data_IF_248992109067
#
_entry.id   IF_248992109067
#
_cell.length_a   1.000
_cell.length_b   1.000
_cell.length_c   1.000
_cell.angle_alpha   90.00
_cell.angle_beta   90.00
_cell.angle_gamma   90.00
#
_symmetry.space_group_name_H-M   'P 1'
#
loop_
_entity.id
_entity.type
_entity.pdbx_description
1 polymer ?
#
# COMPACT_ATOMS: atom_id res chain seq x y z
N UNK A 1 8.42 30.82 17.75
CA UNK A 1 9.42 29.46 17.67
C UNK A 1 10.93 29.73 17.25
N UNK A 2 11.45 29.04 18.02
CA UNK A 2 12.48 28.72 17.46
C UNK A 2 13.37 28.45 16.38
N UNK A 3 14.44 28.28 15.50
CA UNK A 3 14.98 27.83 14.64
C UNK A 3 15.11 26.10 14.77
N UNK A 4 15.40 26.13 16.24
CA UNK A 4 15.56 24.54 16.60
C UNK A 4 14.17 23.82 16.18
N UNK A 5 13.07 24.43 16.14
CA UNK A 5 11.94 23.58 16.32
C UNK A 5 11.41 23.58 14.59
N UNK A 6 12.28 24.15 13.43
CA UNK A 6 11.99 23.51 12.11
C UNK A 6 12.74 22.52 11.67
N UNK A 7 13.75 22.09 12.27
CA UNK A 7 14.34 21.16 11.88
C UNK A 7 14.14 19.41 12.67
N UNK A 8 13.36 19.48 13.50
CA UNK A 8 12.62 17.83 13.55
C UNK A 8 11.73 17.22 12.35
N UNK A 9 12.55 15.91 12.26
CA UNK A 9 11.69 15.08 10.99
C UNK A 9 10.54 14.33 11.62
N UNK A 10 9.36 14.89 11.54
CA UNK A 10 8.23 14.43 11.81
C UNK A 10 7.17 13.64 11.17
N UNK A 11 6.36 13.21 11.06
CA UNK A 11 5.21 12.09 10.53
C UNK A 11 4.07 12.31 11.49
N UNK A 12 2.82 12.47 10.94
CA UNK A 12 1.93 12.71 11.28
C UNK A 12 1.29 11.30 11.12
N UNK A 13 0.94 10.58 12.54
CA UNK A 13 1.07 9.18 12.36
C UNK A 13 -0.91 9.03 13.01
N UNK A 14 -1.41 8.12 12.28
CA UNK A 14 -2.88 7.67 12.27
C UNK A 14 -3.21 6.50 13.36
N UNK A 15 -2.38 5.80 13.60
CA UNK A 15 -1.82 4.28 14.35
C UNK A 15 -0.81 3.66 14.03
N UNK A 16 -0.16 3.05 15.20
CA UNK A 16 0.96 2.26 15.04
C UNK A 16 0.33 0.78 15.49
N UNK A 17 0.13 0.23 14.92
CA UNK A 17 -0.66 -1.03 15.72
C UNK A 17 0.07 -2.59 15.01
N UNK A 18 0.30 -4.03 15.78
CA UNK A 18 0.76 -5.22 15.17
C UNK A 18 -0.28 -6.25 14.97
N UNK A 19 -0.26 -6.31 13.99
CA UNK A 19 -1.40 -7.11 12.70
C UNK A 19 -0.51 -8.66 12.38
N UNK A 20 -1.08 -9.27 11.52
CA UNK A 20 -1.24 -9.98 10.30
C UNK A 20 -1.20 -9.74 8.99
N UNK A 21 0.33 -9.18 8.40
CA UNK A 21 -0.17 -8.78 7.20
C UNK A 21 -1.14 -9.11 5.58
N UNK A 22 -2.69 -8.81 5.98
CA UNK A 22 -3.68 -9.30 5.01
C UNK A 22 -3.03 -9.56 3.53
N UNK A 23 -2.15 -8.84 2.88
CA UNK A 23 -1.94 -8.48 1.41
C UNK A 23 -0.10 -8.54 0.97
N UNK A 24 -0.18 -8.20 -0.09
CA UNK A 24 1.43 -8.32 -1.05
C UNK A 24 2.14 -9.65 -0.43
N UNK A 25 3.64 -9.57 -0.81
CA UNK A 25 4.45 -11.00 -0.41
C UNK A 25 4.07 -11.24 1.33
N UNK A 26 3.91 -10.44 1.94
CA UNK A 26 4.80 -10.59 3.63
C UNK A 26 3.22 -11.27 3.99
N UNK A 27 1.90 -11.29 3.16
CA UNK A 27 0.69 -12.15 3.78
C UNK A 27 1.26 -13.29 4.30
N UNK A 28 0.18 -13.03 5.86
CA UNK A 28 0.45 -14.40 7.65
C UNK A 28 1.60 -13.80 7.91
N UNK A 29 1.80 -13.22 7.83
CA UNK A 29 3.58 -12.81 8.44
C UNK A 29 3.19 -11.80 9.59
N UNK A 30 3.24 -11.97 11.25
CA UNK A 30 3.34 -11.00 11.91
C UNK A 30 4.15 -9.61 11.66
N UNK A 31 3.37 -8.57 11.71
CA UNK A 31 3.62 -7.41 10.89
C UNK A 31 3.40 -6.10 11.77
N UNK A 32 4.41 -5.15 12.11
CA UNK A 32 4.16 -3.58 12.58
C UNK A 32 3.27 -2.90 11.12
N UNK A 33 2.31 -2.65 11.48
CA UNK A 33 1.87 -1.45 10.63
C UNK A 33 2.28 -0.22 11.38
N UNK A 34 2.77 1.24 10.29
CA UNK A 34 2.66 2.25 10.30
C UNK A 34 1.97 2.93 9.73
N UNK A 35 0.74 3.56 10.00
CA UNK A 35 -0.22 4.07 9.42
C UNK A 35 -0.30 5.68 9.17
N UNK A 36 -0.07 6.32 8.10
CA UNK A 36 0.25 7.74 8.05
C UNK A 36 -1.39 8.68 7.86
N UNK A 37 -1.51 9.90 8.50
CA UNK A 37 -2.45 10.23 7.84
C UNK A 37 -2.59 11.50 6.90
N UNK A 38 -3.77 11.33 6.20
CA UNK A 38 -3.62 12.40 4.95
C UNK A 38 -3.43 11.15 3.44
N UNK A 39 -4.50 11.75 2.87
CA UNK A 39 -4.54 11.17 1.81
C UNK A 39 -4.94 12.16 0.03
N UNK A 40 -4.23 12.27 -0.89
CA UNK A 40 -4.73 13.16 -1.68
C UNK A 40 -5.93 12.80 -2.70
N UNK A 41 -6.20 11.24 -2.66
CA UNK A 41 -6.95 10.79 -3.10
C UNK A 41 -8.26 10.49 -2.26
N UNK A 42 -9.61 10.15 -2.93
CA UNK A 42 -10.85 9.49 -2.15
C UNK A 42 -11.47 8.41 -3.10
N UNK A 43 -10.96 7.15 -3.21
CA UNK A 43 -11.20 5.93 -3.74
C UNK A 43 -12.84 5.97 -2.89
N UNK A 44 -13.96 5.39 -4.30
CA UNK A 44 -15.04 5.23 -3.79
C UNK A 44 -15.24 3.96 -2.62
N UNK A 45 -13.79 2.81 -2.80
CA UNK A 45 -14.38 1.54 -1.69
C UNK A 45 -13.25 1.65 -0.68
N UNK A 46 -12.60 3.18 -0.28
CA UNK A 46 -12.17 3.52 0.82
C UNK A 46 -12.55 2.43 2.21
N UNK A 47 -11.63 1.79 2.78
CA UNK A 47 -11.98 0.87 3.76
C UNK A 47 -11.23 1.82 5.17
N UNK A 48 -10.43 3.03 5.03
CA UNK A 48 -9.49 3.71 5.67
C UNK A 48 -9.70 5.41 5.93
N UNK A 49 -11.13 6.02 5.48
CA UNK A 49 -11.09 7.11 5.40
C UNK A 49 -10.95 7.53 6.58
N UNK A 50 -11.05 6.97 7.78
CA UNK A 50 -10.54 7.97 9.17
C UNK A 50 -9.53 7.94 9.41
N UNK A 51 -8.18 7.67 8.71
CA UNK A 51 -6.82 8.24 8.19
C UNK A 51 -6.38 9.29 7.42
N UNK A 52 -7.89 9.75 6.70
CA UNK A 52 -7.64 11.56 6.50
C UNK A 52 -7.28 12.18 6.54
N UNK A 53 -7.64 12.65 8.29
CA UNK A 53 -7.65 13.54 8.98
C UNK A 53 -7.17 13.53 10.46
N UNK A 54 -7.61 12.10 10.63
CA UNK A 54 -7.10 11.79 12.13
C UNK A 54 -5.52 11.84 12.57
N UNK A 55 -4.71 11.72 13.72
CA UNK A 55 -3.43 11.34 14.48
C UNK A 55 -3.08 12.28 14.55
N UNK A 56 -2.24 12.17 15.13
CA UNK A 56 -0.88 13.19 16.08
C UNK A 56 0.47 12.96 15.63
N UNK A 57 1.20 14.34 16.08
CA UNK A 57 3.13 14.52 15.10
C UNK A 57 3.81 13.38 16.17
N UNK A 58 4.55 12.83 15.43
CA UNK A 58 5.67 11.58 16.13
C UNK A 58 6.76 12.39 15.22
N UNK A 59 8.03 12.20 15.97
CA UNK A 59 9.42 12.01 15.75
C UNK A 59 10.04 10.93 15.06
N UNK A 60 10.70 10.84 14.09
CA UNK A 60 11.02 9.80 13.44
C UNK A 60 11.59 8.47 14.23
N UNK A 61 12.47 9.46 15.05
CA UNK A 61 12.78 8.21 16.43
C UNK A 61 12.09 7.50 17.41
N UNK A 62 11.09 8.24 17.70
CA UNK A 62 10.35 7.37 18.53
C UNK A 62 9.16 6.98 17.71
N UNK A 63 9.41 6.96 16.58
CA UNK A 63 8.34 5.75 15.77
C UNK A 63 9.28 4.86 15.26
N UNK A 64 10.36 4.60 15.02
CA UNK A 64 11.56 3.44 15.10
C UNK A 64 11.47 2.50 16.26
N UNK A 65 11.77 3.85 17.43
CA UNK A 65 11.96 2.95 18.77
C UNK A 65 10.43 2.05 19.27
N UNK A 66 9.28 2.75 19.16
CA UNK A 66 8.13 1.83 19.01
C UNK A 66 7.66 0.81 18.46
N UNK A 67 8.19 0.99 16.87
CA UNK A 67 7.82 -0.50 15.90
C UNK A 67 9.31 -1.36 16.66
N UNK A 68 10.55 -0.82 16.84
CA UNK A 68 11.24 -1.86 17.65
C UNK A 68 10.48 -2.55 18.60
N UNK A 69 9.47 -2.04 19.89
CA UNK A 69 9.49 -2.69 20.68
C UNK A 69 8.18 -3.78 20.40
N UNK A 70 7.59 -4.17 19.57
CA UNK A 70 6.35 -5.16 19.14
C UNK A 70 7.53 -6.23 18.97
N UNK A 71 8.91 -6.54 18.91
CA UNK A 71 9.93 -7.87 18.00
C UNK A 71 8.99 -8.01 16.78
N UNK A 72 8.71 -7.59 16.00
CA UNK A 72 8.21 -8.38 14.20
C UNK A 72 9.39 -7.40 13.92
N UNK A 73 9.53 -8.76 12.67
CA UNK A 73 10.45 -8.54 11.65
C UNK A 73 9.96 -7.82 10.71
N UNK A 74 8.77 -7.89 10.12
CA UNK A 74 8.43 -7.26 9.11
C UNK A 74 7.47 -5.79 9.15
N UNK A 75 7.37 -4.69 8.89
CA UNK A 75 7.22 -3.10 9.17
C UNK A 75 6.41 -3.16 7.89
N UNK A 76 5.35 -2.80 7.51
CA UNK A 76 4.41 -2.14 6.91
C UNK A 76 4.08 -0.68 6.81
N UNK A 77 4.40 -0.09 6.25
CA UNK A 77 4.13 1.88 6.14
C UNK A 77 3.37 1.71 5.08
N UNK A 78 2.26 2.46 5.63
CA UNK A 78 0.45 2.53 4.93
C UNK A 78 0.09 3.76 5.34
N UNK A 79 -1.45 4.23 5.04
CA UNK A 79 -1.65 5.15 5.65
C UNK A 79 -3.11 5.19 4.64
N UNK A 80 -3.20 6.87 4.72
CA UNK A 80 -3.86 7.69 3.59
C UNK A 80 -3.12 7.13 2.33
N UNK A 81 -2.42 8.59 2.00
CA UNK A 81 -1.27 8.32 1.28
C UNK A 81 0.37 8.28 2.00
N UNK A 82 1.00 7.53 2.14
CA UNK A 82 2.31 7.79 2.81
C UNK A 82 3.42 8.60 2.24
N UNK A 83 3.17 8.51 0.98
CA UNK A 83 4.27 9.29 0.54
C UNK A 83 4.00 11.05 -0.12
N UNK A 84 2.90 11.07 0.30
CA UNK A 84 2.10 12.71 0.65
C UNK A 84 3.01 13.97 1.87
N UNK A 85 3.73 12.65 3.15
CA UNK A 85 4.22 13.46 3.65
C UNK A 85 5.96 13.02 3.61
N UNK A 86 6.20 14.25 3.28
CA UNK A 86 8.07 13.92 2.76
C UNK A 86 9.27 13.05 3.53
N UNK A 87 8.85 13.58 4.70
CA UNK A 87 9.77 12.55 5.48
C UNK A 87 9.25 10.89 5.76
N UNK A 88 8.23 11.37 4.95
CA UNK A 88 8.29 8.90 4.78
C UNK A 88 9.19 8.61 4.36
N UNK A 89 9.75 9.58 2.89
CA UNK A 89 11.24 8.73 2.42
C UNK A 89 12.07 8.06 3.57
N UNK A 90 12.60 8.81 4.73
CA UNK A 90 13.38 8.96 5.56
C UNK A 90 13.31 7.91 6.34
N UNK A 91 11.82 7.70 7.29
CA UNK A 91 11.10 7.02 7.81
C UNK A 91 11.94 5.41 7.20
N UNK A 92 11.23 5.50 6.13
CA UNK A 92 11.45 4.75 5.55
C UNK A 92 13.14 3.51 5.67
N UNK A 93 13.71 4.86 5.57
CA UNK A 93 15.44 4.52 4.94
C UNK A 93 15.50 3.86 6.67
N UNK A 94 15.36 4.98 7.51
CA UNK A 94 15.37 4.27 9.37
C UNK A 94 15.19 2.82 9.74
N UNK A 95 13.87 2.48 9.04
CA UNK A 95 13.14 1.39 9.22
C UNK A 95 14.22 0.32 8.75
N UNK A 96 15.25 0.27 7.63
CA UNK A 96 15.71 -0.65 6.91
C UNK A 96 17.44 -0.61 7.31
N UNK A 97 17.41 0.47 8.06
CA UNK A 97 19.07 1.05 8.89
C UNK A 97 18.82 -0.27 10.00
N UNK A 98 17.49 0.36 10.84
CA UNK A 98 17.45 -0.75 11.71
C UNK A 98 17.17 -2.25 11.40
N UNK A 99 17.43 -2.80 10.46
CA UNK A 99 17.22 -4.30 10.05
C UNK A 99 15.79 -4.61 9.91
N UNK A 100 14.93 -3.92 9.69
CA UNK A 100 13.47 -4.50 9.20
C UNK A 100 13.30 -4.70 7.75
N UNK A 101 12.58 -5.39 7.83
CA UNK A 101 11.95 -6.16 6.07
C UNK A 101 10.90 -5.32 5.97
N UNK A 102 11.21 -4.06 5.55
CA UNK A 102 10.02 -3.01 5.12
C UNK A 102 9.39 -3.00 3.53
N UNK A 103 8.13 -3.14 3.63
CA UNK A 103 6.95 -2.15 2.54
C UNK A 103 6.37 -1.04 2.71
N UNK A 104 6.10 -0.65 1.72
CA UNK A 104 5.58 0.71 1.56
C UNK A 104 4.37 0.11 0.90
N UNK A 105 2.81 0.81 1.02
CA UNK A 105 2.05 0.65 0.80
C UNK A 105 1.22 2.26 -0.06
N UNK A 106 1.35 1.80 -1.60
CA UNK A 106 1.30 3.66 -1.52
C UNK A 106 0.34 3.23 -3.11
N UNK A 107 -0.69 4.58 -3.06
CA UNK A 107 -1.59 4.35 -3.93
C UNK A 107 -1.13 4.62 -5.29
N UNK A 108 0.46 4.47 -5.49
CA UNK A 108 0.89 5.57 -7.18
C UNK A 108 0.47 6.87 -7.81
N UNK A 109 -0.22 7.46 -6.64
CA UNK A 109 -0.66 8.84 -7.45
C UNK A 109 0.60 9.19 -6.94
N UNK A 110 1.54 9.35 -5.95
CA UNK A 110 3.04 10.00 -6.04
C UNK A 110 4.28 9.58 -6.53
N UNK A 111 5.33 10.88 -6.30
CA UNK A 111 6.50 10.05 -7.34
C UNK A 111 6.82 8.89 -6.24
N UNK A 112 7.53 7.64 -7.06
CA UNK A 112 8.13 7.03 -6.43
C UNK A 112 9.65 6.69 -6.18
N UNK A 113 10.44 7.54 -7.14
CA UNK A 113 11.70 7.49 -7.47
C UNK A 113 12.78 7.38 -6.10
N UNK A 114 12.62 8.33 -4.73
CA UNK A 114 13.03 8.33 -4.11
C UNK A 114 13.46 7.41 -3.39
N UNK A 115 12.07 6.12 -3.34
CA UNK A 115 11.76 5.45 -2.37
C UNK A 115 13.08 4.35 -2.11
N UNK A 116 13.83 4.49 -0.68
CA UNK A 116 14.82 3.54 -0.67
C UNK A 116 14.61 2.29 -1.67
N UNK A 117 15.89 1.48 -1.98
CA UNK A 117 15.99 0.38 -2.65
C UNK A 117 15.70 -0.75 -2.02
N UNK A 118 15.99 -1.09 -0.58
CA UNK A 118 15.54 -1.99 0.19
C UNK A 118 13.96 -2.35 0.49
N UNK A 119 13.18 -1.31 0.30
CA UNK A 119 11.62 -1.09 0.66
C UNK A 119 10.86 -1.96 -0.26
N UNK A 120 10.22 -3.18 -0.25
CA UNK A 120 9.50 -3.67 -0.90
C UNK A 120 8.20 -2.50 -1.28
N UNK A 121 7.70 -2.15 -2.44
CA UNK A 121 6.48 -1.24 -2.77
C UNK A 121 5.51 -2.15 -3.56
N UNK A 122 4.13 -2.02 -2.70
CA UNK A 122 2.98 -2.56 -3.36
C UNK A 122 2.41 -1.32 -3.96
N UNK A 123 2.72 -1.11 -5.15
CA UNK A 123 1.82 -0.02 -5.91
C UNK A 123 0.84 -0.33 -6.62
N UNK A 124 -0.56 0.32 -6.03
CA UNK A 124 -2.03 0.25 -6.22
C UNK A 124 -2.58 1.07 -7.49
N UNK A 125 -2.33 0.55 -8.43
CA UNK A 125 -3.23 0.67 -9.84
C UNK A 125 -4.45 1.24 -9.31
N UNK A 126 -4.91 2.17 -9.72
CA UNK A 126 -6.59 2.42 -9.52
C UNK A 126 -7.28 2.46 -10.71
N UNK A 127 -8.17 1.47 -10.37
CA UNK A 127 -9.39 1.33 -11.51
C UNK A 127 -10.38 2.31 -12.02
N UNK A 128 -11.02 2.39 -13.15
CA UNK A 128 -11.88 3.16 -13.01
C UNK A 128 -13.05 3.16 -12.05
N UNK A 129 -13.24 1.85 -11.44
CA UNK A 129 -14.63 2.10 -10.43
C UNK A 129 -13.63 2.65 -9.28
N UNK A 130 -12.34 2.72 -8.50
CA UNK A 130 -12.01 3.92 -7.49
C UNK A 130 -12.46 4.84 -7.73
N UNK A 131 -12.45 5.45 -8.66
CA UNK A 131 -12.91 6.85 -9.68
C UNK A 131 -11.92 7.79 -9.21
N UNK A 132 -10.81 7.22 -9.54
CA UNK A 132 -9.10 7.72 -8.93
C UNK A 132 -8.27 7.57 -9.86
N UNK A 133 -8.49 6.72 -11.09
CA UNK A 133 -7.88 6.27 -12.74
C UNK A 133 -6.50 7.11 -12.60
N UNK A 134 -7.36 8.52 -13.17
CA UNK A 134 -6.44 9.63 -13.91
C UNK A 134 -5.69 9.79 -12.90
N UNK A 135 -5.70 9.56 -11.77
CA UNK A 135 -4.14 9.87 -10.69
C UNK A 135 -2.81 8.55 -10.45
N UNK A 136 -3.63 7.46 -11.43
CA UNK A 136 -2.55 6.92 -11.61
C UNK A 136 -1.27 8.00 -12.26
N UNK A 137 -0.09 7.53 -11.71
CA UNK A 137 1.03 8.17 -12.16
C UNK A 137 2.12 7.25 -13.05
N UNK A 138 1.82 7.23 -14.64
CA UNK A 138 2.64 6.16 -15.47
C UNK A 138 4.26 5.93 -15.08
N UNK A 139 5.22 7.12 -15.15
CA UNK A 139 6.35 7.49 -15.05
C UNK A 139 6.92 6.09 -14.09
N UNK A 140 6.42 6.15 -13.13
CA UNK A 140 6.01 4.80 -11.95
C UNK A 140 6.27 3.95 -12.33
N UNK A 141 6.05 3.45 -13.63
CA UNK A 141 5.89 1.64 -14.15
C UNK A 141 7.67 1.63 -14.43
N UNK A 142 8.04 2.69 -14.64
CA UNK A 142 9.72 2.32 -15.21
C UNK A 142 10.76 2.76 -14.16
N UNK A 143 10.09 2.83 -12.72
CA UNK A 143 10.71 2.87 -11.74
C UNK A 143 11.06 1.54 -11.15
N UNK A 144 9.67 0.25 -11.18
CA UNK A 144 9.29 -0.69 -10.72
C UNK A 144 10.51 -1.79 -10.37
N UNK A 145 10.75 -2.73 -9.39
CA UNK A 145 12.06 -3.43 -9.40
C UNK A 145 10.81 -4.87 -9.24
N UNK A 146 12.06 -5.77 -9.69
CA UNK A 146 11.12 -7.30 -9.60
C UNK A 146 10.90 -7.68 -8.07
N UNK A 147 11.08 -6.78 -6.82
CA UNK A 147 10.47 -7.62 -5.60
C UNK A 147 9.44 -6.38 -5.14
N UNK A 148 9.06 -5.33 -6.28
CA UNK A 148 7.94 -4.90 -6.12
C UNK A 148 6.95 -5.65 -6.35
N UNK A 149 5.80 -4.50 -5.80
CA UNK A 149 4.39 -5.37 -6.85
C UNK A 149 3.03 -4.54 -7.17
N UNK A 150 2.48 -4.43 -7.97
CA UNK A 150 1.09 -3.71 -8.93
C UNK A 150 0.14 -4.49 -7.99
N UNK A 151 -0.44 -4.09 -7.41
CA UNK A 151 -1.66 -3.96 -7.27
C UNK A 151 -3.24 -3.14 -7.76
N UNK A 152 -4.17 -4.20 -8.04
CA UNK A 152 -5.26 -3.64 -8.68
C UNK A 152 -6.55 -4.10 -7.63
N UNK A 153 -7.23 -3.32 -7.51
CA UNK A 153 -8.95 -3.62 -6.94
C UNK A 153 -9.60 -3.51 -7.60
N UNK A 154 -10.47 -4.67 -8.27
CA UNK A 154 -11.33 -4.81 -8.74
C UNK A 154 -12.91 -4.45 -8.16
N UNK A 155 -13.68 -4.30 -9.10
CA UNK A 155 -14.94 -3.50 -8.08
C UNK A 155 -16.11 -3.97 -9.23
N UNK A 156 -15.92 -4.35 -10.50
CA UNK A 156 -16.74 -4.72 -11.38
C UNK A 156 -15.98 -5.75 -12.61
N UNK A 157 -16.67 -6.04 -13.51
CA UNK A 157 -15.90 -6.74 -14.66
C UNK A 157 -15.46 -5.90 -15.58
N UNK A 158 -15.88 -4.60 -15.56
CA UNK A 158 -15.92 -3.69 -16.29
C UNK A 158 -14.06 -2.77 -15.50
N UNK A 159 -13.91 -3.30 -14.80
CA UNK A 159 -12.35 -3.00 -13.99
C UNK A 159 -11.83 -3.83 -14.76
N UNK A 160 -12.09 -5.32 -14.40
CA UNK A 160 -11.46 -6.50 -14.18
C UNK A 160 -10.74 -6.48 -16.02
N UNK A 161 -11.72 -5.97 -17.02
CA UNK A 161 -11.35 -6.02 -18.77
C UNK A 161 -10.20 -4.97 -18.75
N UNK A 162 -10.43 -3.99 -17.95
CA UNK A 162 -9.70 -2.56 -17.77
C UNK A 162 -8.17 -2.96 -17.62
N UNK A 163 -8.35 -3.68 -16.08
CA UNK A 163 -6.40 -4.01 -15.84
C UNK A 163 -6.30 -4.57 -16.65
N UNK A 164 -6.87 -5.73 -17.50
CA UNK A 164 -6.45 -6.54 -18.49
C UNK A 164 -5.98 -5.83 -19.59
N UNK A 165 -6.64 -5.01 -20.22
CA UNK A 165 -6.24 -3.69 -21.15
C UNK A 165 -5.13 -2.98 -21.01
N UNK A 166 -4.84 -2.48 -19.82
CA UNK A 166 -4.22 -1.44 -19.01
C UNK A 166 -2.51 -2.18 -18.58
N UNK A 167 -2.59 -3.86 -18.52
CA UNK A 167 -1.64 -4.36 -17.99
C UNK A 167 -0.59 -4.57 -19.33
N UNK A 168 -1.60 -4.69 -20.44
CA UNK A 168 -1.17 -5.13 -21.98
C UNK A 168 -0.43 -3.94 -22.62
N UNK A 169 -1.06 -2.86 -22.49
CA UNK A 169 -0.97 -1.35 -22.82
C UNK A 169 0.86 -1.08 -22.23
N UNK A 170 0.76 -1.06 -21.01
CA UNK A 170 2.18 -0.51 -20.10
C UNK A 170 3.07 -1.86 -20.38
N UNK A 171 2.60 -3.09 -20.18
CA UNK A 171 3.66 -4.14 -20.39
C UNK A 171 3.91 -3.95 -19.12
N UNK A 172 2.87 -4.41 -18.14
CA UNK A 172 3.39 -4.51 -16.64
C UNK A 172 3.58 -5.52 -16.33
N UNK A 173 3.22 -6.88 -16.39
CA UNK A 173 3.25 -8.61 -16.05
C UNK A 173 4.55 -8.52 -16.57
N UNK A 174 5.73 -7.85 -16.90
CA UNK A 174 7.11 -8.20 -17.50
C UNK A 174 7.74 -7.11 -16.68
N UNK A 175 7.40 -6.36 -15.33
CA UNK A 175 7.92 -5.66 -14.60
C UNK A 175 8.60 -6.03 -13.21
N UNK A 176 7.11 -6.54 -12.50
CA UNK A 176 6.89 -7.07 -11.25
C UNK A 176 6.14 -7.77 -10.97
N UNK A 177 5.73 -8.55 -9.92
CA UNK A 177 4.26 -9.15 -9.68
C UNK A 177 3.27 -8.50 -9.78
N UNK A 178 1.86 -9.23 -10.13
CA UNK A 178 0.70 -8.47 -10.50
C UNK A 178 -0.24 -8.89 -9.81
N UNK A 179 -1.02 -8.13 -8.96
CA UNK A 179 -2.36 -8.68 -7.67
C UNK A 179 -3.62 -7.99 -8.58
N UNK A 180 -4.56 -9.04 -8.41
CA UNK A 180 -5.84 -8.79 -8.43
C UNK A 180 -6.44 -9.27 -7.29
N UNK A 181 -7.13 -8.37 -6.63
CA UNK A 181 -7.83 -7.90 -5.56
C UNK A 181 -9.42 -8.41 -5.48
N UNK A 182 -10.12 -8.61 -5.19
CA UNK A 182 -11.44 -8.33 -5.75
C UNK A 182 -12.11 -6.98 -4.24
N UNK A 183 -12.61 -6.21 -4.48
CA UNK A 183 -13.63 -5.23 -3.58
C UNK A 183 -14.17 -5.70 -2.85
N UNK A 184 -14.15 -5.79 -1.27
CA UNK A 184 -14.54 -6.25 -0.39
C UNK A 184 -16.39 -6.85 -0.54
N UNK A 185 -16.84 -5.97 -0.67
CA UNK A 185 -18.03 -5.86 -0.84
C UNK A 185 -19.15 -6.20 -2.35
N UNK A 186 -18.11 -5.50 -3.14
CA UNK A 186 -18.60 -5.42 -5.23
C UNK A 186 -18.34 -6.82 -5.78
N UNK A 187 -16.64 -7.37 -5.63
CA UNK A 187 -16.61 -8.31 -6.45
C UNK A 187 -17.15 -9.95 -5.72
N UNK A 188 -17.70 -10.96 -5.44
CA UNK A 188 -17.31 -11.70 -5.01
C UNK A 188 -16.09 -12.57 -5.75
N UNK A 189 -15.29 -13.04 -4.68
CA UNK A 189 -13.86 -13.27 -4.78
C UNK A 189 -13.90 -14.80 -6.06
N UNK A 190 -14.52 -15.64 -5.97
CA UNK A 190 -14.97 -16.96 -6.81
C UNK A 190 -14.85 -16.22 -8.50
N UNK A 191 -16.04 -15.11 -8.39
CA UNK A 191 -16.32 -14.72 -9.87
C UNK A 191 -14.83 -14.39 -10.13
N UNK A 192 -13.87 -13.11 -9.45
CA UNK A 192 -12.73 -12.70 -10.29
C UNK A 192 -11.83 -13.80 -10.37
N UNK A 193 -11.45 -14.80 -10.03
CA UNK A 193 -10.92 -15.89 -9.95
C UNK A 193 -11.17 -16.85 -11.01
N UNK A 194 -12.71 -16.85 -11.03
CA UNK A 194 -13.26 -17.70 -12.78
C UNK A 194 -13.09 -16.59 -13.71
N UNK A 195 -12.36 -15.45 -13.86
CA UNK A 195 -12.44 -14.42 -14.84
C UNK A 195 -11.00 -14.80 -15.20
N UNK A 196 -10.11 -14.87 -14.17
CA UNK A 196 -8.14 -15.13 -14.37
C UNK A 196 -8.25 -16.71 -14.61
N UNK A 197 -8.71 -17.39 -14.47
CA UNK A 197 -8.71 -18.61 -14.76
C UNK A 197 -8.84 -19.00 -16.25
N UNK A 198 -10.00 -18.31 -16.82
CA UNK A 198 -11.08 -18.14 -17.93
C UNK A 198 -9.54 -17.35 -18.97
N UNK A 199 -9.82 -16.39 -18.52
CA UNK A 199 -8.35 -15.84 -19.84
C UNK A 199 -6.99 -16.06 -19.68
N UNK A 200 -6.88 -17.09 -18.59
CA UNK A 200 -5.32 -17.42 -18.45
C UNK A 200 -3.85 -16.47 -17.89
N UNK A 201 -4.82 -15.52 -17.04
CA UNK A 201 -4.41 -14.09 -17.07
C UNK A 201 -3.32 -14.64 -16.25
N UNK A 202 -1.81 -14.20 -16.53
CA UNK A 202 -0.79 -14.41 -15.13
C UNK A 202 -0.70 -12.85 -14.45
N UNK A 203 -1.59 -13.63 -13.37
CA UNK A 203 -1.10 -12.86 -12.04
C UNK A 203 -1.87 -13.24 -11.42
N UNK A 204 -1.13 -13.06 -10.05
CA UNK A 204 -1.58 -13.28 -8.77
C UNK A 204 -3.08 -12.79 -8.59
N UNK A 205 -4.18 -13.90 -7.88
CA UNK A 205 -5.03 -13.65 -7.59
C UNK A 205 -5.14 -13.86 -5.78
N UNK A 206 -5.48 -12.37 -5.06
CA UNK A 206 -5.28 -12.35 -3.65
C UNK A 206 -6.43 -11.91 -3.08
N UNK A 207 -6.72 -12.24 -2.07
CA UNK A 207 -7.50 -11.54 -1.09
C UNK A 207 -6.97 -10.81 0.21
N UNK A 208 -7.75 -10.04 0.91
CA UNK A 208 -7.48 -9.64 2.47
C UNK A 208 -7.56 -10.11 3.30
N UNK A 209 -6.70 -11.02 3.66
CA UNK A 209 -6.74 -11.85 4.51
C UNK A 209 -7.74 -11.33 6.00
N UNK A 210 -7.08 -9.86 6.34
CA UNK A 210 -7.44 -9.71 7.47
C UNK A 210 -8.85 -9.33 7.78
N UNK A 211 -9.70 -9.26 6.76
CA UNK A 211 -11.01 -9.73 6.44
C UNK A 211 -11.58 -10.64 6.70
N UNK A 212 -10.83 -11.43 6.01
CA UNK A 212 -11.43 -13.20 6.29
C UNK A 212 -11.19 -13.43 7.94
N UNK A 213 -10.31 -12.89 8.47
CA UNK A 213 -10.49 -13.23 9.77
C UNK A 213 -10.55 -12.51 11.01
N UNK A 214 -11.04 -11.31 10.90
CA UNK A 214 -11.46 -10.35 11.64
C UNK A 214 -12.69 -9.11 11.02
N UNK A 215 -12.80 -9.50 9.94
CA UNK A 215 -13.97 -8.35 9.33
C UNK A 215 -13.53 -7.52 8.84
N UNK A 216 -14.06 -6.52 8.63
CA UNK A 216 -13.80 -4.52 8.35
C UNK A 216 -13.55 -3.97 10.10
N UNK A 217 -12.57 -4.70 10.71
CA UNK A 217 -12.18 -4.08 11.81
C UNK A 217 -10.92 -3.09 12.10
N UNK A 218 -10.93 -1.96 11.74
CA UNK A 218 -9.18 -0.94 12.26
C UNK A 218 -8.62 -1.84 13.31
N UNK A 219 -7.03 -1.34 12.89
CA UNK A 219 -6.02 -2.36 13.99
C UNK A 219 -5.96 -3.44 13.83
N UNK A 220 -6.39 -4.24 12.70
CA UNK A 220 -6.80 -5.48 12.29
C UNK A 220 -5.95 -6.31 11.55
#
# INVERSE_FOLDING_TARGET
MTEANLKRERLRINEIFHSLQGEADAVGYPTVFVRLTGCPLRCQYCDTEYAFHAGDWHDLDAIVDEVGSFGARHVCVTGGEPLAQPNCLKLLTRLCDAGFEVSLETSGAMDIAEVDARVSRVVDVKTPGSREAARNRIENFSLLRQHDQLKFVICSREDYDWSKAYLREHGLSARCEVLFSPSYTEVRPAALAEWILADRLQVRFQLQLHKILWGDVPGK
#
